data_IF_710826657895
#
_entry.id   IF_710826657895
#
_cell.length_a   1.000
_cell.length_b   1.000
_cell.length_c   1.000
_cell.angle_alpha   90.00
_cell.angle_beta   90.00
_cell.angle_gamma   90.00
#
_symmetry.space_group_name_H-M   'P 1'
#
loop_
_entity.id
_entity.type
_entity.pdbx_description
1 polymer ?
#
# COMPACT_ATOMS: atom_id res chain seq x y z
N UNK A 1 20.01 7.54 4.22
CA UNK A 1 19.45 7.79 3.75
C UNK A 1 17.85 7.41 3.29
N UNK A 2 16.99 8.06 2.95
CA UNK A 2 16.03 7.80 2.92
C UNK A 2 15.51 6.39 2.18
N UNK A 3 15.13 5.59 2.39
CA UNK A 3 14.06 4.64 1.57
C UNK A 3 12.92 4.83 1.08
N UNK A 4 12.69 4.60 -0.47
CA UNK A 4 11.23 4.85 -1.07
C UNK A 4 10.73 3.92 -1.37
N UNK A 5 9.47 3.32 -1.24
CA UNK A 5 9.16 2.20 -1.39
C UNK A 5 8.18 2.48 -3.00
N UNK A 6 7.78 1.51 -3.68
CA UNK A 6 6.57 1.50 -4.86
C UNK A 6 5.32 1.29 -3.89
N UNK A 7 4.87 2.12 -4.48
CA UNK A 7 3.48 2.59 -3.62
C UNK A 7 2.14 2.08 -4.33
N UNK A 8 1.58 0.96 -4.05
CA UNK A 8 0.52 0.17 -4.56
C UNK A 8 -0.82 0.34 -3.52
N UNK A 9 -2.02 0.12 -3.76
CA UNK A 9 -2.77 0.43 -2.82
C UNK A 9 -3.80 -0.58 -2.39
N UNK A 10 -4.34 -1.48 -3.36
CA UNK A 10 -4.99 -2.89 -3.32
C UNK A 10 -4.35 -4.56 -3.48
N UNK A 11 -3.40 -4.08 -4.18
CA UNK A 11 -2.74 -5.21 -4.96
C UNK A 11 -1.57 -4.82 -5.44
N UNK A 12 -1.07 -5.98 -6.26
CA UNK A 12 0.62 -5.42 -6.66
C UNK A 12 -0.01 -5.11 -8.68
N UNK A 13 -1.18 -5.16 -8.31
CA UNK A 13 -1.53 -4.27 -10.01
C UNK A 13 -2.19 -2.88 -9.85
N UNK A 14 -2.23 -2.54 -8.33
CA UNK A 14 -2.47 -1.24 -8.80
C UNK A 14 -1.45 0.27 -7.97
N UNK A 15 -0.71 0.65 -8.81
CA UNK A 15 0.49 1.50 -8.54
C UNK A 15 0.15 2.83 -8.28
N UNK A 16 0.35 3.94 -7.76
CA UNK A 16 -0.34 5.11 -7.46
C UNK A 16 0.59 5.65 -8.63
N UNK A 17 -0.32 6.67 -9.83
CA UNK A 17 -0.14 7.05 -10.47
C UNK A 17 0.79 8.93 -10.65
N UNK A 18 0.47 9.37 -9.90
CA UNK A 18 1.43 10.33 -9.85
C UNK A 18 2.57 10.85 -8.35
N UNK A 19 2.37 10.04 -7.18
CA UNK A 19 3.75 9.49 -6.33
C UNK A 19 3.50 8.15 -6.68
N UNK A 20 4.48 7.69 -7.56
CA UNK A 20 4.48 6.49 -7.33
C UNK A 20 5.46 5.98 -6.34
N UNK A 21 6.25 6.70 -5.43
CA UNK A 21 6.62 6.56 -4.21
C UNK A 21 6.04 6.89 -3.04
N UNK A 22 6.34 5.81 -1.88
CA UNK A 22 6.04 6.11 -0.19
C UNK A 22 6.60 6.03 0.51
N UNK A 23 7.31 7.13 1.54
CA UNK A 23 8.13 7.55 2.16
C UNK A 23 8.45 6.06 3.15
N UNK A 24 9.23 5.28 2.58
CA UNK A 24 9.43 3.90 3.42
C UNK A 24 10.39 4.40 4.78
N UNK A 25 11.50 3.75 5.28
CA UNK A 25 12.50 3.94 6.36
C UNK A 25 13.44 4.47 6.18
N UNK A 26 14.46 5.02 6.87
CA UNK A 26 15.43 5.82 6.89
C UNK A 26 16.31 5.03 7.38
N UNK A 27 17.64 4.52 6.45
CA UNK A 27 18.76 3.76 6.94
C UNK A 27 20.23 4.87 7.33
N UNK A 28 20.59 4.44 8.26
CA UNK A 28 21.55 5.49 8.84
C UNK A 28 22.62 4.18 9.51
N UNK A 29 23.84 4.66 8.75
CA UNK A 29 24.70 4.07 10.20
C UNK A 29 25.38 4.80 11.30
N UNK A 30 26.03 4.78 12.29
CA UNK A 30 27.13 5.18 12.96
C UNK A 30 27.99 4.11 13.59
N UNK A 31 29.29 4.75 14.35
CA UNK A 31 30.05 4.00 14.70
C UNK A 31 29.71 3.42 15.98
N UNK A 32 30.53 2.54 16.57
CA UNK A 32 29.93 1.96 18.01
C UNK A 32 30.17 3.45 19.03
N UNK A 33 29.54 3.03 19.87
CA UNK A 33 29.55 4.08 21.38
C UNK A 33 29.12 5.63 21.13
N UNK A 34 28.87 5.65 19.74
CA UNK A 34 28.36 6.92 19.36
C UNK A 34 26.92 7.22 19.66
N UNK A 35 26.75 8.62 20.09
CA UNK A 35 25.50 9.34 20.27
C UNK A 35 24.09 9.03 19.34
N UNK A 36 23.59 8.50 19.02
CA UNK A 36 22.05 8.49 17.87
C UNK A 36 21.83 9.53 18.28
N UNK A 37 21.60 10.50 17.03
CA UNK A 37 20.29 11.90 16.96
C UNK A 37 19.33 11.69 17.31
N UNK A 38 18.57 12.15 17.96
CA UNK A 38 16.97 11.64 18.87
C UNK A 38 15.72 12.30 17.54
N UNK A 39 16.77 12.94 16.57
CA UNK A 39 15.73 13.51 15.85
C UNK A 39 15.86 12.83 13.79
N UNK A 40 16.15 11.83 14.21
CA UNK A 40 16.19 11.06 12.50
C UNK A 40 15.28 10.70 11.85
N UNK A 41 13.88 10.76 12.06
CA UNK A 41 12.48 10.68 12.16
C UNK A 41 12.37 12.03 11.78
N UNK A 42 12.16 13.05 12.29
CA UNK A 42 12.21 14.44 12.15
C UNK A 42 12.67 14.79 10.55
N UNK A 43 14.04 14.84 10.93
CA UNK A 43 15.28 15.33 9.98
C UNK A 43 14.68 14.30 8.10
N UNK A 44 13.85 13.36 7.96
CA UNK A 44 13.81 12.48 7.25
C UNK A 44 13.98 12.80 5.53
N UNK A 45 13.35 14.34 5.10
CA UNK A 45 13.52 14.43 4.04
C UNK A 45 14.84 15.42 4.09
N UNK A 46 15.85 15.53 4.56
CA UNK A 46 16.89 15.80 4.43
C UNK A 46 17.94 14.66 3.97
N UNK A 47 17.34 13.72 4.52
CA UNK A 47 18.65 12.72 3.10
C UNK A 47 17.94 12.50 1.75
N UNK A 48 19.11 11.82 1.07
CA UNK A 48 19.42 11.35 0.08
C UNK A 48 18.05 10.46 -0.05
N UNK A 49 17.43 10.69 -0.91
CA UNK A 49 16.19 9.19 -1.34
C UNK A 49 16.95 8.32 -2.69
N UNK A 50 16.12 7.54 -1.67
CA UNK A 50 16.69 6.18 -2.23
C UNK A 50 15.39 5.24 -3.39
N UNK A 51 14.79 5.62 -4.60
CA UNK A 51 13.64 5.07 -4.92
C UNK A 51 13.61 3.58 -5.26
N UNK A 52 12.64 2.88 -5.20
CA UNK A 52 12.21 1.32 -5.42
C UNK A 52 13.47 0.23 -4.97
N UNK A 53 13.45 0.35 -3.56
CA UNK A 53 14.13 -0.10 -2.50
C UNK A 53 13.46 -1.14 -1.76
N UNK A 54 11.64 -0.59 -1.59
CA UNK A 54 11.05 -1.40 -1.14
C UNK A 54 9.58 -1.68 -1.40
N UNK A 55 8.61 -2.12 -1.15
CA UNK A 55 7.68 -2.63 -1.58
C UNK A 55 6.47 -1.80 -0.47
N UNK A 56 5.38 -0.76 -0.28
CA UNK A 56 4.34 -0.27 0.21
C UNK A 56 3.16 -0.87 -0.32
N UNK A 57 2.14 -1.89 0.60
CA UNK A 57 0.67 -1.46 -0.08
C UNK A 57 -0.13 -1.63 1.23
N UNK A 58 -0.90 -0.16 0.65
CA UNK A 58 -1.84 0.37 1.97
C UNK A 58 -2.68 -0.42 2.15
N UNK A 59 -3.40 -1.34 1.64
CA UNK A 59 -4.47 -1.98 1.78
C UNK A 59 -4.33 -3.59 0.88
N UNK A 60 -3.94 -4.27 0.79
CA UNK A 60 -3.35 -5.37 0.26
C UNK A 60 -4.16 -6.17 1.26
N UNK A 61 -5.55 -6.11 1.70
CA UNK A 61 -5.97 -7.29 2.62
C UNK A 61 -6.64 -8.41 2.10
N UNK A 62 -7.06 -9.57 1.95
CA UNK A 62 -7.17 -10.59 1.55
C UNK A 62 -8.85 -10.55 1.93
N UNK A 63 -9.22 -10.02 2.78
CA UNK A 63 -10.55 -10.22 3.88
C UNK A 63 -11.29 -8.14 3.88
N UNK A 64 -12.60 -8.04 3.52
CA UNK A 64 -13.29 -7.14 3.99
C UNK A 64 -13.63 -6.85 5.07
N UNK A 65 -13.65 -7.60 5.77
CA UNK A 65 -13.81 -7.20 8.02
C UNK A 65 -11.99 -6.12 7.81
N UNK A 66 -11.09 -6.60 7.11
CA UNK A 66 -9.63 -6.11 7.31
C UNK A 66 -9.59 -4.61 7.30
N UNK A 67 -10.35 -4.41 5.48
CA UNK A 67 -10.42 -3.24 4.96
C UNK A 67 -11.29 -2.16 6.12
N UNK A 68 -12.78 -2.82 6.78
CA UNK A 68 -13.42 -2.24 7.89
C UNK A 68 -12.69 -1.62 8.69
N UNK A 69 -11.29 -2.65 9.09
CA UNK A 69 -10.76 -2.76 10.59
C UNK A 69 -10.09 -1.22 10.40
N UNK A 70 -9.34 -1.25 9.31
CA UNK A 70 -8.33 -0.19 8.93
C UNK A 70 -8.98 1.06 9.04
N UNK A 71 -10.33 1.14 8.11
CA UNK A 71 -11.24 2.56 8.12
C UNK A 71 -11.78 2.82 9.12
N UNK A 72 -12.03 2.10 10.30
CA UNK A 72 -12.02 2.45 11.84
C UNK A 72 -11.10 3.05 12.72
N UNK A 73 -9.81 2.34 12.10
CA UNK A 73 -8.89 2.73 13.22
C UNK A 73 -8.76 4.50 13.75
N UNK A 74 -8.08 4.71 14.58
CA UNK A 74 -7.34 6.10 14.49
C UNK A 74 -7.17 6.93 13.59
N UNK A 75 -6.53 6.64 12.75
CA UNK A 75 -6.00 7.15 11.54
C UNK A 75 -6.33 7.81 10.48
N UNK A 76 -8.02 7.38 10.59
CA UNK A 76 -8.66 7.54 9.65
C UNK A 76 -10.38 7.69 9.88
N UNK A 77 -10.30 8.06 11.13
CA UNK A 77 -11.80 8.65 11.73
C UNK A 77 -12.56 9.47 11.17
N UNK A 78 -12.01 9.82 10.08
CA UNK A 78 -13.26 11.20 9.37
C UNK A 78 -13.52 10.38 7.89
N UNK A 79 -13.07 8.89 7.70
CA UNK A 79 -13.39 8.35 6.79
C UNK A 79 -14.27 6.95 6.75
N UNK A 80 -14.52 6.89 8.67
CA UNK A 80 -15.52 5.75 8.97
C UNK A 80 -17.11 6.56 8.97
N UNK A 81 -17.37 6.17 7.89
CA UNK A 81 -18.54 6.66 7.24
C UNK A 81 -19.01 5.34 6.63
N UNK A 82 -20.44 5.27 6.55
CA UNK A 82 -21.40 4.08 6.01
C UNK A 82 -20.94 3.90 4.42
N UNK A 83 -20.45 5.01 3.87
CA UNK A 83 -20.37 4.91 2.31
C UNK A 83 -18.81 4.07 2.02
N UNK A 84 -18.07 4.34 3.15
CA UNK A 84 -16.81 3.72 2.83
C UNK A 84 -16.73 2.65 3.17
N UNK A 85 -17.88 2.06 4.16
CA UNK A 85 -17.94 0.63 4.61
C UNK A 85 -18.52 -0.29 3.83
N UNK A 86 -19.35 0.58 3.04
CA UNK A 86 -20.26 0.01 2.32
C UNK A 86 -19.59 -1.37 1.36
N UNK A 87 -20.25 -2.78 1.33
CA UNK A 87 -19.10 -4.07 0.88
C UNK A 87 -19.21 -3.48 -0.95
N UNK A 88 -20.41 -2.82 -1.22
CA UNK A 88 -20.12 -2.75 -2.79
C UNK A 88 -19.14 -2.07 -3.37
N UNK A 89 -19.33 -0.80 -2.65
CA UNK A 89 -18.46 0.26 -2.54
C UNK A 89 -16.70 -0.47 -2.59
N UNK A 90 -16.64 -1.43 -1.54
CA UNK A 90 -15.10 -1.48 -1.31
C UNK A 90 -14.46 -2.30 -2.02
N UNK A 91 -15.38 -3.51 -2.82
CA UNK A 91 -15.79 -4.37 -3.78
C UNK A 91 -15.06 -3.45 -5.08
N UNK A 92 -16.05 -2.29 -5.37
CA UNK A 92 -15.93 -1.77 -6.67
C UNK A 92 -14.40 -1.35 -7.00
N UNK A 93 -14.19 -0.51 -5.62
CA UNK A 93 -12.60 -0.26 -5.66
C UNK A 93 -11.40 -0.83 -5.73
N UNK A 94 -11.83 -2.11 -5.23
CA UNK A 94 -10.67 -3.16 -5.02
C UNK A 94 -10.11 -3.11 -6.66
N UNK A 95 -11.44 -4.16 -6.88
CA UNK A 95 -11.52 -4.69 -8.63
C UNK A 95 -11.52 -3.68 -9.30
N UNK A 96 -11.34 -2.20 -9.37
CA UNK A 96 -10.81 -1.23 -10.50
C UNK A 96 -10.10 -0.17 -10.05
N UNK A 97 -9.52 -0.96 -9.04
CA UNK A 97 -7.80 0.55 -8.80
C UNK A 97 -8.70 2.35 -8.47
N UNK A 98 -10.16 2.19 -7.84
CA UNK A 98 -10.13 3.23 -7.50
C UNK A 98 -10.11 3.75 -6.28
N UNK A 99 -10.20 5.19 -6.07
CA UNK A 99 -9.61 4.99 -4.62
C UNK A 99 -10.71 5.20 -3.74
N UNK A 100 -10.74 4.47 -2.41
CA UNK A 100 -11.41 3.78 -1.95
C UNK A 100 -12.26 4.92 -0.79
N UNK A 101 -11.76 6.46 -0.83
CA UNK A 101 -12.42 7.51 -0.07
C UNK A 101 -12.28 8.83 -0.80
N UNK A 102 -12.78 7.96 -2.59
CA UNK A 102 -13.24 9.72 -3.41
C UNK A 102 -11.75 10.81 -3.30
N UNK A 103 -10.96 10.76 -2.68
CA UNK A 103 -9.84 11.67 -2.60
C UNK A 103 -9.55 12.42 -4.41
N UNK A 104 -9.48 13.33 -4.25
CA UNK A 104 -9.51 14.14 -5.78
C UNK A 104 -7.46 13.98 -5.74
N UNK A 105 -7.19 13.66 -7.09
CA UNK A 105 -6.00 13.38 -7.55
C UNK A 105 -5.25 11.84 -6.82
N UNK A 106 -5.88 10.91 -5.82
CA UNK A 106 -5.37 9.66 -5.85
C UNK A 106 -5.92 8.81 -6.87
N UNK A 107 -4.89 8.24 -8.08
CA UNK A 107 -4.93 7.65 -9.17
C UNK A 107 -3.91 6.63 -8.71
N UNK A 108 -4.47 4.85 -9.28
CA UNK A 108 -4.12 4.22 -9.18
C UNK A 108 -4.20 3.41 -10.97
N UNK A 109 -2.68 3.30 -11.29
CA UNK A 109 -2.67 2.87 -12.62
C UNK A 109 -2.78 1.66 -12.35
N UNK A 110 -2.96 0.30 -13.53
CA UNK A 110 -2.99 -1.08 -13.50
C UNK A 110 -1.98 -1.32 -14.17
N UNK A 111 -0.85 -2.03 -13.31
CA UNK A 111 0.30 -2.95 -13.46
C UNK A 111 0.22 -3.88 -13.43
N UNK A 112 1.12 -4.54 -14.83
CA UNK A 112 1.10 -5.95 -14.73
C UNK A 112 2.70 -6.63 -14.23
N UNK A 113 2.78 -7.94 -14.49
CA UNK A 113 3.28 -8.48 -13.52
C UNK A 113 5.15 -8.63 -14.25
N UNK A 114 5.13 -7.81 -15.37
CA UNK A 114 6.87 -7.57 -16.15
C UNK A 114 6.80 -5.93 -15.70
N UNK A 115 6.54 -5.32 -15.95
CA UNK A 115 6.67 -4.09 -14.94
C UNK A 115 6.77 -3.74 -14.43
N UNK A 116 6.48 -4.59 -13.14
CA UNK A 116 6.83 -4.65 -11.67
C UNK A 116 7.27 -5.47 -11.03
N UNK A 117 8.19 -5.32 -10.44
CA UNK A 117 9.62 -6.45 -9.80
C UNK A 117 8.25 -6.55 -8.15
N UNK A 118 7.56 -7.92 -8.48
CA UNK A 118 7.14 -8.11 -7.71
C UNK A 118 7.72 -9.16 -6.52
N UNK A 119 7.29 -8.82 -4.96
CA UNK A 119 7.85 -9.67 -4.34
C UNK A 119 8.44 -11.02 -4.31
N UNK A 120 9.23 -11.82 -4.09
CA UNK A 120 10.03 -12.93 -4.36
C UNK A 120 9.01 -14.06 -4.10
N UNK A 121 7.88 -13.96 -2.52
CA UNK A 121 7.02 -14.65 -1.85
C UNK A 121 5.81 -14.73 -2.99
N UNK A 122 5.33 -13.55 -3.46
CA UNK A 122 4.31 -13.83 -4.40
C UNK A 122 4.41 -14.73 -5.93
N UNK A 123 5.53 -14.62 -6.00
CA UNK A 123 6.00 -15.67 -7.01
C UNK A 123 5.69 -17.15 -6.77
N UNK A 124 6.69 -17.52 -5.46
CA UNK A 124 6.64 -18.72 -4.79
C UNK A 124 5.42 -19.50 -4.19
N UNK A 125 4.37 -18.65 -4.20
CA UNK A 125 3.02 -18.38 -3.08
C UNK A 125 2.06 -17.85 -3.74
N UNK A 126 1.63 -17.94 -5.83
CA UNK A 126 0.82 -17.24 -6.17
C UNK A 126 -0.68 -17.79 -5.56
N UNK A 127 -0.80 -18.65 -5.03
CA UNK A 127 -2.13 -19.54 -5.08
C UNK A 127 -2.49 -18.83 -3.68
N UNK A 128 -1.83 -18.94 -2.33
CA UNK A 128 -1.72 -18.27 -0.97
C UNK A 128 -2.08 -16.62 -1.27
N UNK A 129 -1.72 -16.10 -2.62
CA UNK A 129 -1.44 -14.65 -2.33
C UNK A 129 -2.09 -14.04 -3.39
N UNK A 130 -3.04 -14.75 -4.15
CA UNK A 130 -4.02 -14.74 -5.17
C UNK A 130 -4.32 -13.05 -5.01
N UNK A 131 -4.90 -12.87 -4.31
CA UNK A 131 -5.56 -11.38 -4.26
C UNK A 131 -4.71 -10.06 -4.08
N UNK A 132 -3.50 -10.44 -4.04
CA UNK A 132 -2.36 -9.39 -3.98
C UNK A 132 -1.71 -9.64 -5.24
N UNK A 133 -2.15 -10.43 -6.37
CA UNK A 133 -1.79 -10.25 -7.76
C UNK A 133 -2.97 -10.20 -8.69
N UNK A 134 -4.28 -10.34 -8.47
CA UNK A 134 -5.18 -10.64 -9.46
C UNK A 134 -6.78 -9.68 -8.32
N UNK A 135 -7.30 -9.02 -8.34
CA UNK A 135 -8.33 -8.38 -7.94
C UNK A 135 -10.21 -8.47 -9.04
N UNK A 136 -9.71 -9.48 -9.95
CA UNK A 136 -10.37 -9.14 -10.53
C UNK A 136 -12.17 -10.01 -10.34
N UNK A 137 -11.84 -11.18 -9.35
CA UNK A 137 -12.78 -11.71 -9.32
C UNK A 137 -14.06 -11.25 -8.70
N UNK A 138 -15.03 -11.73 -8.58
CA UNK A 138 -16.26 -11.08 -8.44
C UNK A 138 -16.61 -10.21 -6.92
N UNK A 139 -15.86 -10.44 -6.41
CA UNK A 139 -15.86 -10.34 -4.67
C UNK A 139 -14.29 -9.59 -4.20
N UNK A 140 -13.58 -9.33 -5.62
CA UNK A 140 -12.17 -8.75 -5.53
C UNK A 140 -10.72 -9.35 -4.74
N UNK A 141 -11.40 -11.11 -4.81
CA UNK A 141 -10.36 -11.37 -4.00
C UNK A 141 -10.39 -11.98 -2.59
N UNK A 142 -11.67 -11.14 -2.02
CA UNK A 142 -11.65 -11.26 -0.55
C UNK A 142 -12.16 -12.63 0.05
N UNK A 143 -11.74 -12.91 1.55
CA UNK A 143 -12.13 -14.97 1.70
C UNK A 143 -13.63 -14.59 2.29
N UNK A 144 -14.10 -13.56 2.90
CA UNK A 144 -15.16 -13.38 3.68
C UNK A 144 -16.60 -12.47 3.02
N UNK A 145 -16.47 -12.79 1.56
CA UNK A 145 -17.66 -12.43 0.66
C UNK A 145 -18.26 -13.51 -0.62
#
# INVERSE_FOLDING_TARGET
>A
MLLQCDFYYYSFEFRHATRPYSDGGTVSKFSPNTAVPSDLRKARFRYRSMPSTCFHCSSCFDRLASVRLKIASFSHTEFDIPKFRDQNHIIDRFRNGKDLFDRVGERYRRTYPHETGLPKLLRVEPKRFLYMLNRSSPNAGFRDV
#
